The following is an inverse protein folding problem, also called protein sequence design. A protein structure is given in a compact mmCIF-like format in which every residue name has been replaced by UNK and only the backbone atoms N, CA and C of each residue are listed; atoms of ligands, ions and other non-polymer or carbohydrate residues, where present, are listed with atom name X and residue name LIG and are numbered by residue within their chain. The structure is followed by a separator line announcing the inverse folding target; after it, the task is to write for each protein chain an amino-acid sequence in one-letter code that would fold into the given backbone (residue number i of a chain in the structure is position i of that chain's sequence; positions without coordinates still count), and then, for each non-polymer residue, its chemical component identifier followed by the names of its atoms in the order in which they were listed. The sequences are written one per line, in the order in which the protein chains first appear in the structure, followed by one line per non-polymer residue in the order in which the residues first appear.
data_IF_858495559808
#
_entry.id   IF_858495559808
#
_cell.length_a   1.000
_cell.length_b   1.000
_cell.length_c   1.000
_cell.angle_alpha   90.00
_cell.angle_beta   90.00
_cell.angle_gamma   90.00
#
_symmetry.space_group_name_H-M   'P 1'
#
loop_
_entity.id
_entity.type
_entity.pdbx_description
1 polymer ?
#
# COMPACT_ATOMS: atom_id res chain seq x y z
N UNK A 1 -1.88 -33.20 19.66
CA UNK A 1 -1.47 -32.35 18.67
C UNK A 1 -1.56 -32.34 16.90
N UNK A 2 -2.56 -31.87 16.27
CA UNK A 2 -2.57 -32.40 14.87
C UNK A 2 -1.84 -31.88 14.17
N UNK A 3 -0.76 -31.23 14.32
CA UNK A 3 0.43 -30.48 13.73
C UNK A 3 1.88 -31.16 13.35
N UNK A 4 2.15 -31.68 12.07
CA UNK A 4 3.12 -32.19 11.89
C UNK A 4 4.77 -31.78 12.32
N UNK A 5 5.92 -32.58 12.74
CA UNK A 5 7.27 -31.66 12.52
C UNK A 5 7.92 -31.95 11.34
N UNK A 6 9.23 -31.73 11.37
CA UNK A 6 10.05 -31.86 10.40
C UNK A 6 11.37 -32.58 11.43
N UNK A 7 11.37 -33.73 10.56
CA UNK A 7 12.65 -34.34 11.15
C UNK A 7 14.38 -34.45 10.42
N UNK A 8 15.23 -33.74 10.32
CA UNK A 8 16.29 -33.60 9.65
C UNK A 8 17.44 -34.35 10.17
N UNK A 9 18.20 -35.08 9.43
CA UNK A 9 19.42 -36.28 9.92
C UNK A 9 20.21 -35.81 8.27
N UNK A 10 21.60 -35.62 9.25
CA UNK A 10 23.22 -35.80 7.81
C UNK A 10 23.13 -37.17 7.84
N UNK A 11 23.57 -37.42 6.51
CA UNK A 11 24.29 -38.80 5.87
C UNK A 11 24.71 -39.92 6.95
N UNK A 12 25.65 -39.21 7.81
CA UNK A 12 25.79 -40.10 9.03
C UNK A 12 24.84 -40.16 10.10
N UNK A 13 23.71 -40.05 9.72
CA UNK A 13 22.51 -40.37 10.77
C UNK A 13 22.79 -39.74 12.03
N UNK A 14 23.69 -38.52 12.17
CA UNK A 14 23.45 -37.67 12.80
C UNK A 14 21.63 -36.54 12.92
N UNK A 15 21.44 -36.73 14.36
CA UNK A 15 20.30 -35.52 13.95
C UNK A 15 20.43 -34.26 14.65
N UNK A 16 19.91 -33.40 13.29
CA UNK A 16 19.86 -31.68 12.87
C UNK A 16 18.98 -31.18 14.03
N UNK A 17 18.92 -30.07 14.43
CA UNK A 17 18.29 -29.41 15.35
C UNK A 17 17.35 -28.39 14.11
N UNK A 18 16.12 -28.42 14.28
CA UNK A 18 15.34 -27.93 13.76
C UNK A 18 14.17 -26.84 15.04
N UNK A 19 14.29 -25.83 14.59
CA UNK A 19 13.98 -24.92 15.60
C UNK A 19 12.24 -24.00 14.87
N UNK A 20 11.16 -24.71 15.14
CA UNK A 20 10.25 -24.13 14.56
C UNK A 20 9.62 -22.45 14.97
N UNK A 21 9.16 -21.64 14.35
CA UNK A 21 8.87 -20.05 14.95
C UNK A 21 7.51 -20.73 15.15
N UNK A 22 7.28 -20.30 16.43
CA UNK A 22 6.12 -20.71 17.35
C UNK A 22 5.86 -19.26 17.54
N UNK A 23 5.95 -17.93 17.02
CA UNK A 23 5.54 -16.51 17.70
C UNK A 23 4.39 -16.29 17.64
N UNK A 24 3.03 -15.85 18.30
CA UNK A 24 1.82 -15.58 18.16
C UNK A 24 1.53 -14.95 17.04
N UNK A 25 2.23 -14.09 16.57
CA UNK A 25 2.23 -13.27 14.95
C UNK A 25 1.98 -14.56 13.96
N UNK A 26 3.11 -15.03 13.94
CA UNK A 26 3.25 -16.20 13.22
C UNK A 26 3.41 -17.33 13.34
N UNK A 27 2.66 -18.12 14.03
CA UNK A 27 2.90 -20.05 14.12
C UNK A 27 2.99 -20.37 12.95
N UNK A 28 4.51 -20.98 12.33
CA UNK A 28 4.59 -21.80 11.12
C UNK A 28 4.05 -23.33 11.80
N UNK A 29 4.11 -23.84 12.90
CA UNK A 29 4.08 -25.16 13.05
C UNK A 29 2.45 -24.80 12.30
N UNK A 30 1.53 -24.48 12.55
CA UNK A 30 0.14 -24.08 12.34
C UNK A 30 -0.14 -24.81 10.69
N UNK A 31 1.07 -23.98 9.26
CA UNK A 31 1.45 -24.58 8.47
C UNK A 31 1.44 -26.31 8.13
N UNK A 32 1.97 -26.92 8.95
CA UNK A 32 2.41 -28.23 8.40
C UNK A 32 0.93 -29.07 9.15
N UNK A 33 0.09 -28.90 8.27
CA UNK A 33 -0.94 -30.26 8.29
C UNK A 33 -1.24 -30.98 7.33
N UNK A 34 -1.76 -32.19 7.13
CA UNK A 34 -2.16 -33.17 6.90
C UNK A 34 -0.90 -34.18 6.48
N UNK A 35 -1.02 -34.77 5.83
CA UNK A 35 -0.35 -36.01 5.45
C UNK A 35 1.03 -35.79 4.58
N UNK A 36 2.30 -36.37 4.67
CA UNK A 36 3.25 -36.05 4.18
C UNK A 36 3.47 -36.00 2.23
N UNK A 37 2.29 -36.83 2.09
CA UNK A 37 2.10 -36.83 0.52
C UNK A 37 1.44 -35.01 0.15
N UNK A 38 1.38 -34.37 1.02
CA UNK A 38 0.40 -33.30 0.55
C UNK A 38 1.40 -32.32 0.77
N UNK A 39 3.33 -32.22 0.82
CA UNK A 39 3.68 -31.00 0.63
C UNK A 39 4.65 -31.54 -0.56
N UNK A 40 4.89 -30.46 -1.06
CA UNK A 40 6.49 -30.26 -2.31
C UNK A 40 7.03 -29.13 -1.37
N UNK A 41 8.61 -29.95 -2.06
CA UNK A 41 10.01 -29.22 -1.31
C UNK A 41 10.62 -28.80 -2.30
N UNK A 42 11.35 -27.23 -2.73
CA UNK A 42 11.78 -27.23 -3.31
C UNK A 42 13.57 -26.63 -2.86
N UNK A 43 14.48 -27.19 -2.92
CA UNK A 43 15.76 -26.77 -2.55
C UNK A 43 16.37 -25.28 -3.08
N UNK A 44 16.48 -24.67 -2.97
CA UNK A 44 17.72 -23.28 -3.69
C UNK A 44 18.93 -23.20 -2.25
N UNK A 45 20.07 -23.29 -2.68
CA UNK A 45 20.99 -23.16 -1.58
C UNK A 45 20.72 -23.24 -0.02
N UNK A 46 20.77 -22.76 0.85
CA UNK A 46 20.55 -23.39 2.39
C UNK A 46 19.08 -22.92 2.64
N UNK A 47 18.35 -23.11 1.43
CA UNK A 47 16.65 -22.69 2.11
C UNK A 47 16.01 -23.95 0.99
N UNK A 48 14.88 -23.92 1.73
CA UNK A 48 13.98 -24.99 1.40
C UNK A 48 12.63 -24.12 1.28
N UNK A 49 12.05 -24.70 0.29
CA UNK A 49 10.26 -23.39 -0.05
C UNK A 49 9.66 -24.69 0.28
N UNK A 50 9.05 -24.91 1.28
CA UNK A 50 8.00 -26.11 1.86
C UNK A 50 6.55 -25.74 0.97
N UNK A 51 6.08 -26.02 0.59
CA UNK A 51 4.61 -26.39 -0.26
C UNK A 51 3.64 -27.03 0.77
N UNK A 52 2.75 -26.68 1.12
CA UNK A 52 1.51 -27.25 1.32
C UNK A 52 0.16 -27.38 0.74
N UNK A 53 -0.04 -28.20 -0.11
CA UNK A 53 -1.41 -28.34 -1.38
C UNK A 53 -2.31 -28.56 -0.66
N UNK A 54 -2.84 -28.29 0.44
CA UNK A 54 -4.14 -28.59 1.63
C UNK A 54 -4.48 -26.86 1.46
N UNK A 55 -3.02 -26.27 2.06
CA UNK A 55 -3.70 -25.03 2.13
C UNK A 55 -4.33 -23.96 1.01
N UNK A 56 -4.85 -22.86 0.82
CA UNK A 56 -5.28 -21.93 0.34
C UNK A 56 -4.97 -20.79 0.43
N UNK A 57 -3.32 -20.31 -0.26
CA UNK A 57 -2.82 -19.12 -0.19
C UNK A 57 -4.09 -17.75 -0.39
N UNK A 58 -4.11 -17.37 0.34
CA UNK A 58 -4.72 -15.57 0.65
C UNK A 58 -3.85 -14.28 0.50
N UNK A 59 -4.47 -13.43 0.23
CA UNK A 59 -4.41 -12.03 0.53
C UNK A 59 -4.68 -11.71 2.14
N UNK A 60 -3.73 -10.23 2.37
CA UNK A 60 -3.95 -10.09 3.69
C UNK A 60 -5.56 -9.35 3.70
N UNK A 61 -5.99 -8.77 4.92
CA UNK A 61 -7.31 -7.83 5.06
C UNK A 61 -6.90 -6.74 4.15
N UNK A 62 -8.08 -6.12 3.52
CA UNK A 62 -8.34 -5.00 2.92
C UNK A 62 -8.08 -3.86 4.20
N UNK A 63 -7.17 -3.00 4.53
CA UNK A 63 -6.93 -2.09 5.97
C UNK A 63 -8.79 -1.12 5.08
N UNK A 64 -8.72 -1.00 6.68
CA UNK A 64 -9.63 0.25 6.75
C UNK A 64 -9.10 1.74 6.61
N UNK A 65 -9.43 2.45 5.64
CA UNK A 65 -9.02 3.62 5.08
C UNK A 65 -10.19 4.43 5.11
N UNK A 66 -9.71 5.66 5.45
CA UNK A 66 -10.76 6.90 5.64
C UNK A 66 -10.54 7.62 5.12
N UNK A 67 -10.87 8.33 3.59
CA UNK A 67 -10.56 9.42 2.70
C UNK A 67 -11.08 10.90 3.78
N UNK A 68 -10.74 12.39 2.87
CA UNK A 68 -10.92 13.28 3.63
C UNK A 68 -10.72 13.33 5.12
N UNK A 69 -9.41 13.34 5.60
CA UNK A 69 -8.84 13.30 6.48
C UNK A 69 -7.61 14.42 7.08
N UNK A 70 -7.43 14.67 5.47
CA UNK A 70 -6.81 15.69 5.26
C UNK A 70 -6.75 16.35 4.65
N UNK A 71 -6.16 17.95 4.47
CA UNK A 71 -6.11 18.87 3.38
C UNK A 71 -5.19 19.67 3.29
N UNK A 72 -4.59 19.69 2.06
CA UNK A 72 -3.47 20.90 2.30
C UNK A 72 -4.49 22.30 1.17
N UNK A 73 -4.51 23.68 1.54
CA UNK A 73 -4.70 24.89 1.06
C UNK A 73 -3.49 25.52 0.29
N UNK A 74 -3.14 25.65 -0.70
CA UNK A 74 -2.12 26.55 -1.39
C UNK A 74 -2.95 27.68 -1.85
N UNK A 75 -1.92 28.79 -1.52
CA UNK A 75 -2.31 30.24 -1.67
C UNK A 75 -1.42 30.11 -3.39
N UNK A 76 -1.61 30.70 -4.22
CA UNK A 76 -0.85 31.07 -5.10
C UNK A 76 -0.25 32.18 -5.70
N UNK A 77 -1.64 33.31 -4.64
CA UNK A 77 -1.31 34.61 -5.52
C UNK A 77 -2.39 36.01 -3.93
N UNK A 78 -2.07 36.51 -3.72
CA UNK A 78 -2.59 37.79 -3.24
C UNK A 78 -2.88 38.98 -3.73
N UNK A 79 -4.45 38.36 -4.56
CA UNK A 79 -5.05 39.56 -5.11
C UNK A 79 -5.73 40.78 -4.64
N UNK A 80 -5.45 42.00 -5.54
CA UNK A 80 -6.22 43.40 -4.61
C UNK A 80 -7.69 43.25 -5.27
N UNK A 81 -7.87 43.99 -3.94
CA UNK A 81 -9.73 43.74 -3.91
C UNK A 81 -10.80 43.00 -4.61
N UNK A 82 -9.66 41.66 -3.51
CA UNK A 82 -10.52 39.97 -3.79
C UNK A 82 -11.17 39.34 -2.67
N UNK A 83 -11.53 38.93 -3.13
CA UNK A 83 -12.55 37.86 -1.79
C UNK A 83 -12.25 36.41 -1.91
N UNK A 84 -11.85 36.16 -0.40
CA UNK A 84 -11.02 34.91 -0.11
C UNK A 84 -12.29 33.94 0.72
N UNK A 85 -12.35 33.13 0.48
CA UNK A 85 -13.57 32.11 1.20
C UNK A 85 -12.98 30.60 1.33
N UNK A 86 -13.31 30.30 2.52
CA UNK A 86 -13.46 28.67 2.83
C UNK A 86 -14.25 28.36 3.12
N UNK A 87 -15.47 27.08 3.30
CA UNK A 87 -15.89 26.83 3.55
C UNK A 87 -15.93 25.32 4.15
N UNK A 88 -16.17 25.14 5.44
CA UNK A 88 -15.80 23.12 5.58
C UNK A 88 -16.87 23.35 6.71
N UNK A 89 -17.17 21.36 7.01
CA UNK A 89 -18.22 20.81 7.06
C UNK A 89 -17.61 19.61 7.56
N UNK A 90 -17.86 19.36 8.86
CA UNK A 90 -17.03 18.45 10.19
C UNK A 90 -18.14 16.92 9.68
N UNK A 91 -19.05 16.98 8.94
CA UNK A 91 -19.67 15.76 8.66
C UNK A 91 -20.33 15.38 9.84
N UNK A 92 -21.18 14.38 9.86
CA UNK A 92 -21.56 13.83 11.44
C UNK A 92 -23.00 14.75 10.89
N UNK A 93 -23.63 14.83 10.03
CA UNK A 93 -25.02 16.18 10.62
C UNK A 93 -24.17 17.53 10.63
N UNK A 94 -23.27 18.12 10.78
CA UNK A 94 -22.96 19.18 10.92
C UNK A 94 -22.98 20.14 9.73
N UNK A 95 -23.88 21.76 9.89
CA UNK A 95 -23.66 22.34 9.21
C UNK A 95 -22.57 22.88 8.27
N UNK A 96 -22.86 23.48 7.65
CA UNK A 96 -21.23 24.13 6.79
C UNK A 96 -21.10 25.58 7.82
N UNK A 97 -19.87 26.09 7.35
CA UNK A 97 -19.38 27.02 8.20
C UNK A 97 -18.32 27.84 7.19
N UNK A 98 -18.30 28.76 7.12
CA UNK A 98 -17.75 29.51 6.22
C UNK A 98 -17.00 30.84 6.55
N UNK A 99 -15.92 30.81 6.24
CA UNK A 99 -15.37 32.17 6.32
C UNK A 99 -15.12 33.09 5.12
N UNK A 100 -14.59 34.02 5.28
CA UNK A 100 -14.46 35.07 4.30
C UNK A 100 -13.85 36.50 4.36
N UNK A 101 -13.26 37.02 3.65
CA UNK A 101 -12.36 37.91 3.93
C UNK A 101 -12.12 38.72 2.73
N UNK A 102 -11.29 39.98 2.41
CA UNK A 102 -11.45 40.64 1.25
C UNK A 102 -10.31 41.67 1.66
N UNK A 103 -9.31 41.43 0.53
CA UNK A 103 -8.49 42.02 0.49
C UNK A 103 -8.22 43.48 0.10
N UNK A 104 -7.30 44.44 0.83
CA UNK A 104 -7.13 45.70 0.56
C UNK A 104 -6.10 46.21 -0.60
N UNK A 105 -5.42 45.22 -0.75
CA UNK A 105 -4.29 44.74 -1.73
C UNK A 105 -2.56 45.70 -0.96
N UNK A 106 -2.86 45.42 0.51
CA UNK A 106 -1.12 45.28 1.13
C UNK A 106 -0.86 43.93 1.60
N UNK A 107 -1.69 43.04 1.61
CA UNK A 107 -1.87 41.96 2.48
C UNK A 107 -0.64 41.33 1.34
N UNK A 108 0.38 40.58 2.50
CA UNK A 108 1.70 39.97 2.24
C UNK A 108 0.61 38.39 2.30
N UNK A 109 1.37 37.22 1.46
CA UNK A 109 0.92 35.56 1.62
C UNK A 109 1.05 35.76 2.76
N UNK A 110 2.05 35.73 3.63
CA UNK A 110 1.66 35.28 5.60
C UNK A 110 1.14 35.82 6.06
N UNK A 111 0.88 37.07 5.57
CA UNK A 111 -0.70 37.80 6.49
C UNK A 111 -2.12 37.35 6.07
N UNK A 112 -2.25 36.74 4.73
CA UNK A 112 -3.51 36.77 4.00
C UNK A 112 -3.58 34.99 4.74
N UNK A 113 -2.47 34.30 4.47
CA UNK A 113 -2.36 32.92 5.24
C UNK A 113 -2.92 32.69 6.93
N UNK A 114 -2.49 33.66 7.40
CA UNK A 114 -2.53 33.96 9.26
C UNK A 114 -4.08 34.42 9.22
N UNK A 115 -4.24 35.26 8.08
CA UNK A 115 -5.76 35.67 8.44
C UNK A 115 -6.69 34.23 8.29
N UNK A 116 -6.45 33.20 7.14
CA UNK A 116 -7.37 32.31 6.77
C UNK A 116 -7.35 31.31 7.90
N UNK A 117 -6.12 31.04 8.47
CA UNK A 117 -5.88 30.23 9.62
C UNK A 117 -7.01 30.41 10.43
N UNK A 118 -6.55 31.78 11.21
CA UNK A 118 -7.66 32.55 12.26
C UNK A 118 -9.30 31.72 11.67
N UNK A 119 -9.32 32.27 10.37
CA UNK A 119 -10.79 31.88 10.12
C UNK A 119 -11.35 30.63 10.14
N UNK A 120 -10.37 29.67 9.89
CA UNK A 120 -10.73 27.99 10.19
C UNK A 120 -10.75 27.40 11.46
N UNK A 121 -9.56 28.27 12.02
CA UNK A 121 -9.45 27.80 14.04
C UNK A 121 -10.51 28.35 14.80
N UNK A 122 -11.36 29.12 13.98
CA UNK A 122 -12.65 29.69 14.73
C UNK A 122 -13.88 29.10 14.25
N UNK A 123 -13.64 27.88 13.58
CA UNK A 123 -14.69 27.04 13.52
C UNK A 123 -14.65 25.85 14.46
N UNK A 124 -13.91 26.14 15.40
CA UNK A 124 -13.86 25.06 16.43
C UNK A 124 -14.08 23.62 15.95
N UNK A 125 -13.66 23.09 14.60
CA UNK A 125 -13.50 21.97 14.32
C UNK A 125 -13.12 21.03 15.24
N UNK A 126 -13.42 19.90 16.16
CA UNK A 126 -13.18 18.70 17.09
C UNK A 126 -11.91 18.00 16.58
N UNK A 127 -10.93 18.03 16.79
CA UNK A 127 -9.84 17.58 16.60
C UNK A 127 -8.69 18.11 15.26
N UNK A 128 -9.21 18.97 14.75
CA UNK A 128 -8.61 19.65 13.71
C UNK A 128 -7.73 20.47 13.63
N UNK A 129 -6.26 19.99 13.52
CA UNK A 129 -4.92 20.77 13.27
C UNK A 129 -4.86 21.89 12.48
N UNK A 130 -4.48 23.16 11.75
CA UNK A 130 -4.27 24.03 10.92
C UNK A 130 -2.88 24.25 11.32
N UNK A 131 -1.81 23.89 9.82
CA UNK A 131 -0.67 24.46 10.42
C UNK A 131 -0.42 25.03 9.10
N UNK A 132 0.68 26.03 9.42
CA UNK A 132 0.58 27.30 8.47
C UNK A 132 2.36 26.99 7.66
N UNK A 133 2.42 26.67 6.49
CA UNK A 133 4.20 26.83 6.12
C UNK A 133 4.25 27.34 4.87
N UNK A 134 5.21 28.25 4.46
CA UNK A 134 5.26 29.04 3.38
C UNK A 134 3.95 29.29 3.14
N UNK A 135 3.35 29.17 1.82
CA UNK A 135 2.55 29.26 0.97
C UNK A 135 0.82 28.76 1.16
N UNK A 136 1.22 27.79 1.98
CA UNK A 136 0.18 26.58 2.39
C UNK A 136 -0.63 26.93 3.71
N UNK A 137 -1.44 26.17 3.94
CA UNK A 137 -2.32 25.77 5.11
C UNK A 137 -2.82 24.38 5.33
N UNK A 138 -1.96 23.70 5.77
CA UNK A 138 -1.91 21.94 6.34
C UNK A 138 -2.81 22.00 6.93
N UNK A 139 -3.87 21.02 6.80
CA UNK A 139 -4.87 20.27 7.81
C UNK A 139 -5.04 19.04 8.01
N UNK A 140 -5.32 19.09 9.21
CA UNK A 140 -5.24 17.15 9.54
C UNK A 140 -6.10 17.29 10.69
N UNK A 141 -6.87 15.99 10.59
CA UNK A 141 -8.28 16.08 11.67
C UNK A 141 -8.04 14.71 12.52
N UNK A 142 -7.52 14.89 13.72
CA UNK A 142 -7.73 13.33 14.38
C UNK A 142 -8.68 13.74 15.43
N UNK A 143 -9.66 12.78 15.76
CA UNK A 143 -10.33 12.58 16.88
C UNK A 143 -10.55 10.73 17.88
N UNK A 144 -9.78 11.61 19.20
CA UNK A 144 -9.65 10.44 20.27
C UNK A 144 -8.66 9.32 19.57
N UNK A 145 -7.65 10.08 18.74
CA UNK A 145 -6.39 9.36 17.89
C UNK A 145 -6.82 8.41 16.87
N UNK A 146 -7.89 8.61 16.23
CA UNK A 146 -8.40 8.22 14.90
C UNK A 146 -8.78 9.50 13.70
N UNK A 147 -8.09 9.24 12.46
CA UNK A 147 -8.66 10.69 11.05
C UNK A 147 -9.35 10.59 11.20
N UNK A 148 -10.73 11.58 11.29
CA UNK A 148 -12.30 12.06 10.91
C UNK A 148 -11.98 12.54 9.74
N UNK A 149 -13.03 12.03 8.76
CA UNK A 149 -13.13 12.87 7.51
C UNK A 149 -13.93 14.57 8.17
N UNK A 150 -13.56 15.26 6.83
CA UNK A 150 -14.08 16.16 6.76
C UNK A 150 -14.11 16.59 5.53
N UNK A 151 -14.94 17.55 4.74
CA UNK A 151 -14.61 18.22 3.98
C UNK A 151 -14.31 20.22 3.91
N UNK A 152 -13.90 20.19 2.65
CA UNK A 152 -13.24 21.58 2.54
C UNK A 152 -13.50 22.00 1.47
N UNK A 153 -13.78 23.17 0.87
CA UNK A 153 -14.02 24.17 -0.33
C UNK A 153 -13.23 25.52 -0.16
N UNK A 154 -12.61 25.87 -1.29
CA UNK A 154 -11.71 27.04 -0.91
C UNK A 154 -11.80 27.67 -2.67
N UNK A 155 -12.01 29.34 -2.45
CA UNK A 155 -12.38 30.23 -3.40
C UNK A 155 -11.43 31.48 -3.30
N UNK A 156 -10.43 31.93 -4.12
CA UNK A 156 -9.59 33.30 -4.04
C UNK A 156 -9.37 33.94 -4.92
N UNK A 157 -9.57 34.86 -5.22
CA UNK A 157 -8.96 35.98 -6.26
C UNK A 157 -10.34 36.43 -7.13
N UNK A 158 -10.20 37.03 -8.30
CA UNK A 158 -11.16 37.84 -9.12
C UNK A 158 -11.54 36.66 -9.84
N UNK A 159 -10.82 35.13 -10.36
CA UNK A 159 -11.27 33.77 -10.70
C UNK A 159 -11.43 32.83 -10.31
N UNK A 160 -10.93 33.16 -8.73
CA UNK A 160 -11.62 32.00 -8.14
C UNK A 160 -10.60 31.06 -7.80
N UNK A 161 -9.09 31.36 -8.32
CA UNK A 161 -7.93 30.18 -8.46
C UNK A 161 -6.71 30.66 -7.89
N UNK A 162 -6.93 31.00 -6.61
CA UNK A 162 -5.80 31.72 -6.19
C UNK A 162 -5.34 31.01 -4.95
N UNK A 163 -6.84 31.06 -4.32
CA UNK A 163 -6.62 29.99 -3.43
C UNK A 163 -7.37 28.63 -3.70
N UNK A 164 -5.96 27.12 -3.89
CA UNK A 164 -6.93 26.26 -4.13
C UNK A 164 -6.66 25.21 -2.81
N UNK A 165 -7.68 24.05 -2.93
CA UNK A 165 -7.33 23.12 -1.93
C UNK A 165 -7.60 21.58 -2.45
N UNK A 166 -6.44 20.79 -1.73
CA UNK A 166 -6.65 19.47 -2.42
C UNK A 166 -6.74 18.97 -0.96
N UNK A 167 -7.49 17.66 -1.03
CA UNK A 167 -7.84 16.42 -0.27
C UNK A 167 -7.00 14.97 -0.56
N UNK A 168 -7.84 14.15 -1.11
CA UNK A 168 -8.01 12.98 -1.46
C UNK A 168 -8.13 12.69 -3.12
N UNK A 169 -7.65 13.63 -3.71
CA UNK A 169 -8.37 13.89 -5.62
C UNK A 169 -7.92 14.66 -6.18
N UNK A 170 -7.18 14.38 -7.35
CA UNK A 170 -6.94 15.58 -8.64
C UNK A 170 -6.99 15.15 -9.35
N UNK A 171 -7.39 15.95 -10.80
CA UNK A 171 -8.00 15.79 -11.96
C UNK A 171 -6.41 15.71 -12.68
N UNK A 172 -5.35 15.83 -12.16
CA UNK A 172 -4.03 16.20 -13.68
C UNK A 172 -2.91 15.91 -12.59
N UNK A 173 -1.85 14.76 -12.64
CA UNK A 173 -0.49 15.13 -11.56
C UNK A 173 0.01 16.92 -11.34
N UNK A 174 -0.15 17.75 -12.52
CA UNK A 174 0.02 18.83 -12.38
C UNK A 174 -0.68 19.80 -11.58
N UNK A 175 -1.71 19.22 -10.59
CA UNK A 175 -2.59 20.02 -9.65
C UNK A 175 -2.33 19.52 -8.17
N UNK A 176 -1.16 18.62 -8.19
CA UNK A 176 -0.38 17.79 -6.98
C UNK A 176 0.62 19.12 -6.09
N UNK A 177 0.21 19.38 -5.28
CA UNK A 177 0.90 20.72 -4.31
C UNK A 177 2.74 20.20 -4.03
N UNK A 178 3.43 21.59 -4.24
CA UNK A 178 4.89 21.04 -4.15
C UNK A 178 5.34 21.06 -2.59
N UNK A 179 3.99 20.87 -1.90
CA UNK A 179 4.79 21.18 -0.42
C UNK A 179 2.52 20.03 0.59
N UNK A 180 3.18 19.36 1.30
CA UNK A 180 1.96 18.58 1.94
C UNK A 180 2.41 18.04 3.50
N UNK A 181 1.97 17.29 3.62
CA UNK A 181 2.55 15.83 4.86
C UNK A 181 2.71 14.91 4.26
N UNK A 182 3.62 14.11 5.28
CA UNK A 182 4.37 12.91 5.04
C UNK A 182 3.10 11.56 5.15
N UNK A 183 3.36 11.02 4.05
CA UNK A 183 1.94 9.80 3.60
C UNK A 183 0.86 10.50 3.41
N UNK A 184 0.57 11.52 3.05
CA UNK A 184 -0.72 11.91 1.96
C UNK A 184 -0.83 11.56 0.77
N UNK A 185 -1.90 10.81 0.88
CA UNK A 185 -2.31 10.16 -0.69
C UNK A 185 -3.19 10.58 -1.21
N UNK A 186 -3.27 10.74 -2.58
CA UNK A 186 -4.04 11.19 -2.97
C UNK A 186 -4.11 10.87 -4.59
N UNK A 187 -5.49 10.31 -4.93
CA UNK A 187 -5.75 10.04 -6.14
C UNK A 187 -5.40 10.52 -7.46
N UNK A 188 -5.12 10.67 -7.89
CA UNK A 188 -5.00 11.15 -9.49
C UNK A 188 -5.69 10.70 -10.88
N UNK A 189 -6.37 10.93 -10.75
CA UNK A 189 -7.47 10.56 -12.19
C UNK A 189 -7.26 11.33 -13.29
N UNK A 190 -7.24 9.99 -14.31
CA UNK A 190 -7.04 10.20 -15.39
C UNK A 190 -8.57 10.38 -16.41
N UNK A 191 -8.75 11.95 -16.55
CA UNK A 191 -10.38 11.68 -16.93
C UNK A 191 -10.73 11.04 -18.58
N UNK A 192 -9.27 11.11 -19.35
CA UNK A 192 -9.52 10.35 -20.69
C UNK A 192 -9.66 8.93 -20.22
N UNK A 193 -8.66 7.96 -19.24
CA UNK A 193 -9.05 6.96 -19.12
C UNK A 193 -8.43 6.39 -17.93
N UNK A 194 -9.62 5.80 -17.55
CA UNK A 194 -9.99 5.25 -16.04
C UNK A 194 -8.47 4.21 -15.71
N UNK A 195 -8.10 3.72 -16.98
CA UNK A 195 -7.13 2.45 -16.52
C UNK A 195 -5.29 3.56 -16.07
N UNK A 196 -5.39 4.75 -16.61
CA UNK A 196 -4.72 5.62 -15.84
C UNK A 196 -4.51 6.31 -14.87
N UNK A 197 -5.78 5.93 -13.77
CA UNK A 197 -5.86 6.52 -12.53
C UNK A 197 -4.81 5.76 -11.45
N UNK A 198 -4.31 6.23 -10.78
CA UNK A 198 -3.15 5.87 -9.49
C UNK A 198 -3.17 6.89 -8.71
N UNK A 199 -2.55 6.12 -7.75
CA UNK A 199 -2.45 6.91 -6.09
C UNK A 199 -0.99 7.31 -5.91
N UNK A 200 -0.83 8.55 -5.42
CA UNK A 200 0.43 9.04 -5.08
C UNK A 200 0.49 9.64 -3.79
N UNK A 201 1.46 9.37 -3.46
CA UNK A 201 2.10 9.32 -1.56
C UNK A 201 3.07 10.83 -1.81
N UNK A 202 2.62 11.53 -0.86
CA UNK A 202 3.73 12.83 -0.94
C UNK A 202 4.88 12.01 0.31
N UNK A 203 6.44 12.64 0.19
CA UNK A 203 7.32 12.44 1.19
C UNK A 203 8.06 13.53 1.27
N UNK A 204 7.65 14.17 2.35
CA UNK A 204 8.41 15.29 2.86
C UNK A 204 9.82 15.16 2.80
N UNK A 205 10.42 16.38 2.62
CA UNK A 205 11.87 16.12 2.92
C UNK A 205 12.48 16.15 4.57
N UNK A 206 11.56 16.49 4.93
CA UNK A 206 11.61 16.43 6.73
C UNK A 206 11.39 15.38 7.24
N UNK A 207 10.46 14.36 6.96
CA UNK A 207 9.77 13.12 7.03
C UNK A 207 8.41 13.25 7.97
N UNK A 208 8.06 14.77 7.76
CA UNK A 208 6.87 15.25 8.99
C UNK A 208 5.87 15.98 7.76
N UNK A 209 6.31 16.99 7.23
CA UNK A 209 5.50 18.64 6.61
C UNK A 209 6.32 18.77 5.96
N UNK A 210 5.77 19.92 4.63
CA UNK A 210 6.56 21.02 4.48
C UNK A 210 6.84 20.75 3.21
N UNK A 211 8.09 20.67 2.42
CA UNK A 211 8.25 20.52 1.00
C UNK A 211 8.90 19.41 0.53
N UNK A 212 8.94 18.62 -0.54
CA UNK A 212 9.11 17.31 -0.86
C UNK A 212 8.57 17.21 -2.09
N UNK A 213 8.02 15.68 -2.54
CA UNK A 213 7.90 14.98 -3.95
C UNK A 213 6.77 14.08 -3.52
N UNK A 214 6.39 13.63 -4.75
CA UNK A 214 4.63 12.79 -5.07
C UNK A 214 5.82 11.68 -5.56
N UNK A 215 5.40 10.33 -4.80
CA UNK A 215 5.90 8.84 -5.15
C UNK A 215 4.70 8.12 -5.40
N UNK A 216 4.40 7.16 -6.56
CA UNK A 216 3.46 6.93 -6.41
C UNK A 216 3.11 5.07 -6.22
N UNK A 217 2.34 5.11 -5.47
CA UNK A 217 1.56 4.40 -4.15
C UNK A 217 0.53 3.21 -4.60
N UNK A 218 -0.01 2.50 -3.94
CA UNK A 218 -0.99 1.83 -4.07
C UNK A 218 -2.13 2.38 -3.19
N UNK A 219 -3.67 1.74 -3.60
CA UNK A 219 -4.97 1.76 -3.31
C UNK A 219 -4.56 1.99 -1.63
N UNK A 220 -4.98 2.82 -0.77
CA UNK A 220 -4.80 3.04 1.17
C UNK A 220 -5.98 1.90 1.05
N UNK A 221 -6.82 1.52 0.76
CA UNK A 221 -8.43 1.50 0.86
C UNK A 221 -8.12 -0.52 0.43
N UNK A 222 -6.82 -1.07 -0.30
CA UNK A 222 -6.82 -2.20 -1.29
C UNK A 222 -5.60 -3.09 -0.02
N UNK A 223 -5.85 -4.69 -0.26
CA UNK A 223 -4.64 -5.52 0.27
C UNK A 223 -3.31 -4.95 0.13
N UNK A 224 -2.47 -4.83 0.97
CA UNK A 224 -1.46 -4.53 0.88
C UNK A 224 -0.03 -5.83 0.24
N UNK A 225 -0.93 -6.92 0.64
CA UNK A 225 0.08 -8.13 0.11
C UNK A 225 -0.65 -9.56 0.71
N UNK A 226 0.12 -10.62 0.90
CA UNK A 226 0.10 -12.08 0.40
C UNK A 226 0.00 -11.91 2.41
N UNK A 227 -1.08 -13.07 2.75
CA UNK A 227 -1.02 -13.20 4.04
C UNK A 227 -0.05 -14.19 4.21
N UNK A 228 1.48 -14.26 4.57
CA UNK A 228 2.22 -14.97 5.35
C UNK A 228 1.96 -16.56 5.43
N UNK A 229 0.49 -16.60 6.29
CA UNK A 229 0.62 -17.61 7.09
C UNK A 229 0.18 -18.61 6.42
N UNK A 230 -0.44 -18.48 4.76
CA UNK A 230 -1.44 -19.19 4.27
C UNK A 230 -0.12 -19.44 2.76
N UNK A 231 1.06 -18.97 2.60
CA UNK A 231 1.78 -18.87 2.00
C UNK A 231 2.59 -20.16 2.03
N UNK A 232 3.26 -20.69 1.06
CA UNK A 232 4.93 -21.62 1.76
C UNK A 232 5.82 -21.01 2.31
N UNK A 233 6.35 -21.92 3.40
CA UNK A 233 7.50 -21.15 4.36
C UNK A 233 8.93 -21.63 4.39
N UNK A 234 9.62 -21.16 4.55
CA UNK A 234 11.02 -21.80 4.18
C UNK A 234 11.56 -22.40 5.51
N UNK A 235 12.59 -23.40 4.87
CA UNK A 235 13.49 -24.35 6.40
C UNK A 235 14.75 -23.67 5.69
N UNK A 236 15.49 -22.70 6.42
CA UNK A 236 16.70 -22.26 6.48
C UNK A 236 17.47 -23.02 7.27
N UNK A 237 18.95 -23.72 6.47
CA UNK A 237 19.93 -23.70 7.41
C UNK A 237 20.55 -22.53 8.22
N UNK A 238 20.64 -22.55 9.61
CA UNK A 238 21.56 -21.39 9.98
C UNK A 238 22.65 -21.47 10.58
N UNK A 239 23.04 -22.72 10.97
CA UNK A 239 24.45 -23.34 10.89
C UNK A 239 24.45 -24.58 10.74
N UNK A 240 25.86 -25.46 11.53
CA UNK A 240 25.68 -26.38 11.46
C UNK A 240 25.14 -27.56 12.35
N UNK A 241 24.29 -28.15 11.43
CA UNK A 241 23.26 -29.67 12.28
C UNK A 241 22.03 -28.66 12.97
N UNK A 242 21.67 -27.04 12.42
CA UNK A 242 20.63 -26.32 12.96
C UNK A 242 20.03 -25.85 11.66
N UNK A 243 18.70 -25.77 11.87
CA UNK A 243 17.72 -25.48 11.06
C UNK A 243 16.39 -24.83 11.21
N UNK A 244 16.21 -23.56 10.77
CA UNK A 244 14.55 -22.59 11.10
C UNK A 244 13.32 -22.99 10.48
N UNK A 245 12.63 -23.22 10.61
CA UNK A 245 11.16 -23.28 9.76
C UNK A 245 10.39 -21.96 10.26
N UNK A 246 10.23 -21.21 9.27
CA UNK A 246 9.46 -19.88 9.28
C UNK A 246 8.50 -19.52 8.27
N UNK A 247 8.20 -18.88 8.35
CA UNK A 247 7.50 -17.74 7.04
C UNK A 247 8.87 -16.98 6.45
N UNK A 248 8.01 -17.09 5.24
CA UNK A 248 8.95 -15.52 4.59
C UNK A 248 8.64 -14.36 4.50
N UNK A 249 9.04 -13.45 4.20
CA UNK A 249 9.06 -12.14 4.78
C UNK A 249 8.50 -11.88 2.75
N UNK A 250 7.19 -11.50 2.79
CA UNK A 250 6.45 -11.62 0.85
C UNK A 250 6.74 -10.06 0.97
N UNK A 251 7.11 -9.57 -0.34
CA UNK A 251 7.25 -8.13 -0.43
C UNK A 251 5.58 -7.69 -0.64
N UNK A 252 5.31 -6.41 0.23
CA UNK A 252 3.88 -6.12 0.12
C UNK A 252 4.00 -5.74 -1.19
N UNK A 253 2.66 -5.38 -1.56
CA UNK A 253 2.25 -4.28 -3.16
C UNK A 253 2.56 -3.07 -2.91
N UNK A 254 3.60 -2.46 -3.30
CA UNK A 254 3.74 -1.11 -3.05
C UNK A 254 2.81 -0.73 -4.23
N UNK A 255 2.71 -0.25 -5.43
CA UNK A 255 1.73 0.98 -6.31
C UNK A 255 0.50 0.18 -6.83
N UNK A 256 -0.32 0.58 -7.00
CA UNK A 256 -1.64 0.11 -7.89
C UNK A 256 -2.82 -0.10 -7.09
N UNK A 257 -3.13 -0.97 -7.77
CA UNK A 257 -4.72 -1.65 -7.41
C UNK A 257 -5.17 -3.08 -7.44
N UNK A 258 -6.37 -3.41 -7.46
CA UNK A 258 -7.02 -4.79 -7.92
C UNK A 258 -6.75 -4.80 -9.06
N UNK A 259 -6.75 -4.09 -10.04
CA UNK A 259 -7.15 -3.79 -11.89
C UNK A 259 -5.34 -3.35 -11.98
N UNK A 260 -4.50 -2.40 -11.45
CA UNK A 260 -3.69 -2.02 -12.32
C UNK A 260 -2.28 -2.82 -11.89
N UNK A 261 -2.15 -3.39 -10.48
CA UNK A 261 -1.37 -4.56 -10.05
C UNK A 261 -1.93 -5.12 -9.42
N UNK A 262 -2.79 -5.96 -9.95
CA UNK A 262 -3.98 -7.10 -8.92
C UNK A 262 -3.00 -8.38 -7.97
N UNK A 263 -3.33 -8.70 -7.35
CA UNK A 263 -2.82 -9.85 -6.35
C UNK A 263 -2.83 -10.92 -7.66
N UNK A 264 -1.62 -11.96 -7.69
CA UNK A 264 -1.18 -13.31 -8.14
C UNK A 264 -2.29 -14.22 -8.30
N UNK A 265 -2.41 -14.81 -9.89
CA UNK A 265 -3.56 -15.69 -10.08
C UNK A 265 -3.69 -17.06 -8.62
N UNK A 266 -2.47 -17.39 -7.81
CA UNK A 266 -2.40 -17.95 -7.03
C UNK A 266 -3.51 -17.77 -5.77
N UNK A 267 -3.86 -16.30 -5.61
CA UNK A 267 -4.27 -16.38 -4.26
C UNK A 267 -5.79 -16.94 -4.32
N UNK A 268 -6.41 -17.10 -3.94
CA UNK A 268 -7.44 -17.88 -3.55
C UNK A 268 -7.68 -19.46 -3.59
N UNK A 269 -6.18 -19.87 -4.35
CA UNK A 269 -5.99 -21.20 -4.96
C UNK A 269 -4.95 -22.08 -3.89
N UNK A 270 -5.08 -23.20 -4.29
CA UNK A 270 -3.90 -23.97 -3.67
C UNK A 270 -2.72 -24.13 -4.64
N UNK A 271 -0.94 -24.05 -3.56
CA UNK A 271 0.08 -24.24 -4.83
C UNK A 271 0.20 -25.86 -4.52
N UNK A 272 0.24 -25.78 -5.87
CA UNK A 272 1.05 -27.36 -5.63
C UNK A 272 2.47 -27.51 -5.99
N UNK A 273 3.18 -26.83 -6.35
CA UNK A 273 4.48 -26.62 -6.75
C UNK A 273 4.95 -25.62 -6.76
N UNK A 274 6.37 -25.17 -6.17
CA UNK A 274 7.59 -24.55 -6.12
C UNK A 274 8.62 -24.87 -6.99
N UNK A 275 8.75 -23.95 -7.91
CA UNK A 275 9.96 -24.05 -8.87
C UNK A 275 11.01 -22.74 -8.78
N UNK A 276 12.61 -23.19 -9.66
CA UNK A 276 12.81 -22.15 -9.75
C UNK A 276 13.22 -22.20 -11.19
N UNK A 277 13.30 -21.23 -11.74
CA UNK A 277 13.63 -20.49 -13.36
C UNK A 277 14.24 -19.21 -13.89
N UNK A 278 14.92 -18.70 -14.10
CA UNK A 278 15.98 -18.14 -14.90
C UNK A 278 15.96 -17.44 -13.56
N UNK A 279 16.05 -17.24 -12.72
CA UNK A 279 16.16 -16.67 -11.36
C UNK A 279 14.68 -15.62 -10.42
N UNK A 280 14.02 -16.73 -10.95
CA UNK A 280 12.40 -16.51 -10.56
C UNK A 280 11.99 -17.65 -9.40
N UNK A 281 11.73 -17.37 -8.45
CA UNK A 281 11.05 -18.34 -7.77
C UNK A 281 9.68 -18.12 -8.57
N UNK A 282 8.78 -19.04 -8.59
CA UNK A 282 7.83 -19.62 -9.62
C UNK A 282 7.00 -20.71 -8.30
N UNK A 283 5.08 -20.76 -9.04
CA UNK A 283 4.43 -21.34 -8.09
C UNK A 283 3.56 -21.87 -9.37
N UNK A 284 3.21 -22.99 -8.88
CA UNK A 284 1.96 -24.26 -10.37
C UNK A 284 0.96 -23.84 -8.73
N UNK A 285 -0.28 -23.16 -9.56
CA UNK A 285 -1.62 -23.03 -8.81
C UNK A 285 -2.66 -23.26 -10.26
N UNK A 286 -3.81 -24.23 -9.90
CA UNK A 286 -4.77 -24.80 -10.96
C UNK A 286 -3.85 -24.77 -12.69
N UNK A 287 -4.27 -24.10 -13.10
CA UNK A 287 -4.03 -24.05 -14.86
C UNK A 287 -2.90 -22.46 -14.89
N UNK A 288 -2.93 -22.17 -13.11
CA UNK A 288 -1.56 -21.21 -13.70
C UNK A 288 -0.40 -21.42 -13.18
N UNK A 289 0.48 -20.27 -13.76
CA UNK A 289 2.30 -20.11 -13.58
C UNK A 289 2.76 -18.86 -13.36
N UNK A 290 2.55 -18.67 -11.95
CA UNK A 290 3.61 -17.12 -11.32
C UNK A 290 4.44 -17.36 -10.77
N UNK A 291 5.32 -16.48 -11.21
CA UNK A 291 6.69 -15.97 -11.37
C UNK A 291 7.08 -14.81 -10.49
N UNK A 292 7.92 -14.63 -9.56
CA UNK A 292 7.95 -13.25 -8.95
C UNK A 292 9.15 -12.78 -9.71
N UNK A 293 9.74 -11.72 -9.25
CA UNK A 293 10.10 -10.48 -10.21
C UNK A 293 11.68 -11.04 -10.03
N UNK A 294 12.12 -10.57 -11.27
CA UNK A 294 14.12 -11.47 -11.35
C UNK A 294 14.42 -10.70 -10.18
N UNK A 295 15.37 -12.30 -9.86
CA UNK A 295 16.00 -11.72 -8.24
C UNK A 295 15.46 -11.01 -7.03
N UNK A 296 14.42 -10.84 -7.17
CA UNK A 296 13.81 -10.77 -5.68
C UNK A 296 12.64 -11.68 -5.44
N UNK A 297 12.57 -12.94 -5.31
CA UNK A 297 12.25 -14.24 -4.75
C UNK A 297 10.63 -14.04 -4.28
N UNK A 298 10.51 -13.06 -3.21
CA UNK A 298 9.56 -13.14 -2.51
C UNK A 298 8.70 -11.51 -3.18
N UNK A 299 8.68 -11.31 -4.15
CA UNK A 299 7.68 -9.94 -5.10
C UNK A 299 7.35 -10.64 -5.66
N UNK A 300 5.94 -10.99 -5.81
CA UNK A 300 4.95 -10.79 -6.90
C UNK A 300 4.03 -9.88 -7.80
N UNK A 301 4.74 -8.67 -7.37
CA UNK A 301 4.18 -7.51 -7.20
C UNK A 301 4.52 -6.73 -8.02
N UNK A 302 4.24 -6.12 -9.26
CA UNK A 302 4.74 -5.12 -10.38
C UNK A 302 5.38 -3.87 -9.21
N UNK A 303 6.57 -3.14 -10.18
CA UNK A 303 6.88 -2.13 -9.46
C UNK A 303 7.08 -0.75 -9.56
N UNK A 304 5.48 -0.29 -10.78
CA UNK A 304 4.87 0.66 -10.95
C UNK A 304 3.73 0.18 -11.76
N UNK A 305 2.12 0.53 -11.40
CA UNK A 305 1.13 0.42 -12.34
C UNK A 305 0.91 1.15 -13.05
N UNK A 306 2.06 2.12 -13.82
CA UNK A 306 1.69 3.12 -15.19
C UNK A 306 3.24 2.03 -16.10
N UNK A 307 4.27 1.08 -15.75
CA UNK A 307 5.03 1.09 -16.93
C UNK A 307 5.08 -0.32 -16.35
N UNK A 308 5.02 -1.38 -16.84
CA UNK A 308 5.73 -2.54 -16.90
C UNK A 308 7.31 -3.36 -17.30
N UNK A 309 8.04 -3.74 -16.56
CA UNK A 309 9.24 -3.95 -17.20
C UNK A 309 9.75 -5.73 -16.97
N UNK A 310 10.47 -5.94 -17.99
CA UNK A 310 10.97 -7.06 -18.27
C UNK A 310 11.63 -8.16 -17.02
N UNK A 311 11.68 -7.25 -15.71
CA UNK A 311 12.14 -7.29 -14.61
C UNK A 311 11.05 -8.55 -13.84
N UNK A 312 9.75 -7.45 -13.99
CA UNK A 312 8.08 -7.58 -13.25
C UNK A 312 8.05 -9.11 -12.88
N UNK A 313 7.21 -9.67 -11.94
CA UNK A 313 6.29 -10.96 -11.60
C UNK A 313 5.74 -11.04 -13.44
N UNK A 314 5.62 -12.65 -13.40
CA UNK A 314 5.28 -13.45 -14.44
C UNK A 314 4.08 -14.02 -14.00
N UNK A 315 2.63 -13.64 -14.66
CA UNK A 315 1.48 -14.36 -14.24
C UNK A 315 0.78 -14.97 -15.62
N UNK A 316 0.83 -16.28 -15.76
CA UNK A 316 0.22 -16.68 -16.66
C UNK A 316 -0.83 -18.20 -16.60
N UNK A 317 -1.93 -17.63 -17.00
CA UNK A 317 -2.77 -19.68 -17.37
C UNK A 317 -2.34 -19.66 -18.26
N UNK A 318 -2.43 -21.33 -18.47
CA UNK A 318 -2.67 -22.18 -19.44
C UNK A 318 -3.65 -22.06 -20.02
N UNK A 319 -3.55 -21.63 -21.66
CA UNK A 319 -4.89 -21.75 -22.38
C UNK A 319 -5.32 -22.89 -22.83
N UNK A 320 -6.24 -23.62 -22.05
CA UNK A 320 -6.84 -24.92 -22.61
C UNK A 320 -8.34 -25.00 -22.67
N UNK A 321 -8.65 -25.46 -23.65
CA UNK A 321 -9.84 -25.92 -23.92
C UNK A 321 -10.66 -26.48 -22.80
N UNK A 322 -10.26 -27.33 -21.95
CA UNK A 322 -10.67 -27.80 -20.75
C UNK A 322 -9.44 -27.65 -19.58
N UNK A 323 -10.55 -27.18 -18.11
CA UNK A 323 -9.95 -27.14 -16.96
C UNK A 323 -8.80 -28.21 -16.67
N UNK A 324 -6.98 -27.52 -16.66
CA UNK A 324 -5.89 -28.23 -16.66
C UNK A 324 -5.69 -27.57 -15.18
N UNK A 325 -4.83 -28.78 -14.55
CA UNK A 325 -4.54 -28.72 -12.98
C UNK A 325 -2.64 -28.88 -13.22
N UNK A 326 -1.90 -28.20 -13.33
CA UNK A 326 -0.48 -28.43 -13.16
C UNK A 326 -0.08 -28.67 -11.86
N UNK A 327 0.52 -30.00 -12.24
CA UNK A 327 1.14 -30.77 -10.69
C UNK A 327 2.78 -30.44 -10.90
N UNK A 328 3.61 -30.76 -11.99
CA UNK A 328 4.87 -30.60 -11.91
C UNK A 328 5.72 -30.18 -13.33
N UNK A 329 6.94 -29.27 -12.81
CA UNK A 329 7.77 -29.04 -13.90
C UNK A 329 8.90 -29.98 -14.03
N UNK A 330 8.89 -30.59 -15.01
CA UNK A 330 10.13 -31.37 -15.72
C UNK A 330 11.90 -30.49 -16.01
#
# INVERSE_FOLDING_TARGET
SGYGDIDIWNVDGTVCTVTMDTSTAVNAVNYLTGARTNYSVLTVQDTSVIVNNLITANKQADPTFVQRTRATLVLSDTAVSSTYSITMNAGGGASDQTFTTTTSGSETYDGLLTTLKNGIDAFSITGLTVTKYQNTLELDRVVSGTRTAFSITAKGGAANNKLTVFQDQVDNVSQLPTQSFQDHVVKVINTASTEDTYFAKFVADNGVSGTGYWEETRDPSKSPGLDGSTMPHELVNTSLNNFTFRQFSWTDRLVGDDVTNAHPSFVGKKIQQAFFHNNRLGFLSDDNVSMSQAAKYFNFYHTSAQVITDADPIDLSASTIRPANLHAII
#
